data_IF_874265582106
#
_entry.id   IF_874265582106
#
_cell.length_a   1.000
_cell.length_b   1.000
_cell.length_c   1.000
_cell.angle_alpha   90.00
_cell.angle_beta   90.00
_cell.angle_gamma   90.00
#
_symmetry.space_group_name_H-M   'P 1'
#
loop_
_entity.id
_entity.type
_entity.pdbx_description
1 polymer ?
#
# COMPACT_ATOMS: atom_id res chain seq x y z
N UNK A 1 -6.09 -40.33 -32.13
CA UNK A 1 -6.90 -38.69 -32.11
C UNK A 1 -6.88 -38.15 -31.05
N UNK A 2 -5.86 -38.01 -30.79
CA UNK A 2 -5.11 -37.28 -29.39
C UNK A 2 -5.40 -35.62 -29.92
N UNK A 3 -5.98 -34.70 -28.70
CA UNK A 3 -6.17 -33.11 -29.08
C UNK A 3 -5.35 -32.91 -27.48
N UNK A 4 -4.63 -32.01 -28.23
CA UNK A 4 -3.70 -31.50 -27.80
C UNK A 4 -4.10 -29.95 -27.45
N UNK A 5 -4.56 -29.59 -25.71
CA UNK A 5 -4.92 -28.47 -25.68
C UNK A 5 -3.61 -27.43 -25.26
N UNK A 6 -3.42 -26.83 -26.17
CA UNK A 6 -2.29 -25.44 -26.13
C UNK A 6 -2.84 -24.25 -25.36
N UNK A 7 -2.49 -24.77 -24.07
CA UNK A 7 -2.01 -23.57 -22.62
C UNK A 7 -1.14 -22.42 -23.38
N UNK A 8 -2.19 -20.94 -23.54
CA UNK A 8 -1.48 -19.88 -24.26
C UNK A 8 -1.16 -18.97 -22.97
N UNK A 9 0.01 -19.13 -22.35
CA UNK A 9 0.37 -18.33 -21.38
C UNK A 9 0.95 -17.13 -21.66
N UNK A 10 0.11 -15.88 -21.79
CA UNK A 10 0.38 -14.61 -22.01
C UNK A 10 1.24 -14.14 -21.00
N UNK A 11 2.72 -14.13 -21.33
CA UNK A 11 3.45 -13.18 -20.83
C UNK A 11 3.50 -11.97 -20.94
N UNK A 12 2.10 -11.25 -20.77
CA UNK A 12 2.44 -9.81 -21.23
C UNK A 12 3.09 -8.86 -20.51
N UNK A 13 4.40 -8.80 -20.95
CA UNK A 13 5.08 -7.73 -19.97
C UNK A 13 4.83 -6.45 -21.20
N UNK A 14 4.02 -5.53 -20.55
CA UNK A 14 3.46 -4.28 -21.18
C UNK A 14 4.25 -3.31 -20.78
N UNK A 15 5.28 -2.92 -21.34
CA UNK A 15 5.99 -1.36 -21.20
C UNK A 15 5.21 -0.48 -20.98
N UNK A 16 4.42 -0.28 -20.01
CA UNK A 16 3.48 0.89 -20.03
C UNK A 16 4.62 2.26 -20.22
N UNK A 17 4.51 2.75 -21.45
CA UNK A 17 4.96 4.45 -21.57
C UNK A 17 4.65 5.22 -20.11
N UNK A 18 4.97 4.97 -18.92
CA UNK A 18 4.81 6.18 -17.57
C UNK A 18 5.60 7.25 -18.13
N UNK A 19 5.56 8.38 -18.48
CA UNK A 19 6.04 9.51 -18.66
C UNK A 19 7.54 9.68 -17.55
N UNK A 20 8.74 9.30 -17.56
CA UNK A 20 9.89 9.21 -17.70
C UNK A 20 10.29 10.09 -16.41
N UNK A 21 10.13 10.88 -15.49
CA UNK A 21 10.39 11.93 -15.11
C UNK A 21 12.34 11.53 -14.66
N UNK A 22 12.93 11.87 -15.21
CA UNK A 22 14.53 11.67 -15.08
C UNK A 22 14.77 11.70 -13.94
N UNK A 23 14.79 10.86 -12.71
CA UNK A 23 15.03 10.71 -11.59
C UNK A 23 16.86 11.38 -11.56
N UNK A 24 16.45 12.45 -10.95
CA UNK A 24 17.87 13.55 -10.19
C UNK A 24 19.11 11.65 -10.21
N UNK A 25 20.28 12.08 -10.46
CA UNK A 25 21.19 11.35 -10.12
C UNK A 25 21.37 11.10 -8.53
N UNK A 26 20.83 9.52 -7.98
CA UNK A 26 21.04 9.04 -6.79
C UNK A 26 19.68 9.27 -6.67
N UNK A 27 18.93 9.30 -7.09
CA UNK A 27 17.15 9.25 -7.39
C UNK A 27 16.91 7.77 -7.68
N UNK A 28 15.77 6.92 -7.59
CA UNK A 28 15.06 5.85 -8.46
C UNK A 28 13.55 5.69 -8.14
N UNK A 29 12.74 5.73 -9.72
CA UNK A 29 11.60 5.80 -9.68
C UNK A 29 11.00 4.35 -9.26
N UNK A 30 10.22 3.91 -8.77
CA UNK A 30 9.43 2.54 -8.82
C UNK A 30 8.07 2.09 -9.06
N UNK A 31 7.35 2.01 -10.04
CA UNK A 31 5.90 1.89 -10.31
C UNK A 31 5.27 0.82 -9.90
N UNK A 32 4.46 0.77 -8.88
CA UNK A 32 3.79 -0.28 -7.92
C UNK A 32 1.90 -0.01 -8.72
N UNK A 33 1.35 -1.43 -9.12
CA UNK A 33 0.34 -1.48 -9.22
C UNK A 33 -0.68 -1.85 -8.19
N UNK A 34 -1.88 -1.46 -7.96
CA UNK A 34 -2.56 -1.76 -6.70
C UNK A 34 -3.32 -3.14 -7.22
N UNK A 35 -4.45 -3.81 -6.34
CA UNK A 35 -4.86 -4.91 -6.69
C UNK A 35 -6.30 -4.03 -7.45
N UNK A 36 -6.93 -4.65 -8.33
CA UNK A 36 -7.83 -4.01 -9.35
C UNK A 36 -9.17 -3.92 -8.51
N UNK A 37 -9.69 -2.38 -8.64
CA UNK A 37 -10.87 -2.15 -8.22
C UNK A 37 -11.78 -2.14 -8.69
N UNK A 38 -13.31 -3.01 -8.68
CA UNK A 38 -14.32 -2.60 -9.35
C UNK A 38 -15.52 -2.20 -8.39
N UNK A 39 -16.29 -1.26 -9.39
CA UNK A 39 -16.79 -0.14 -8.60
C UNK A 39 -18.06 -0.27 -10.02
N UNK A 40 -19.52 -0.12 -9.21
CA UNK A 40 -20.54 0.13 -9.81
C UNK A 40 -20.46 1.88 -9.80
N UNK A 41 -21.19 2.50 -10.82
CA UNK A 41 -21.66 4.23 -10.68
C UNK A 41 -21.96 4.60 -9.12
N UNK A 42 -21.46 5.57 -8.77
CA UNK A 42 -21.30 5.86 -7.51
C UNK A 42 -21.39 5.40 -6.40
N UNK A 43 -20.40 3.92 -6.81
CA UNK A 43 -19.71 3.54 -5.17
C UNK A 43 -18.61 4.10 -5.24
N UNK A 44 -18.45 4.32 -3.34
CA UNK A 44 -17.03 5.02 -2.90
C UNK A 44 -16.33 3.87 -2.69
N UNK A 45 -14.87 3.44 -2.86
CA UNK A 45 -14.12 2.92 -2.54
C UNK A 45 -13.54 3.66 -1.52
N UNK A 46 -13.56 3.20 -0.24
CA UNK A 46 -12.69 4.12 1.09
C UNK A 46 -12.45 3.01 1.91
N UNK A 47 -11.36 2.04 1.66
CA UNK A 47 -10.90 0.60 2.06
C UNK A 47 -9.30 0.76 1.67
N UNK A 48 -8.84 0.05 2.64
CA UNK A 48 -7.54 -0.20 2.61
C UNK A 48 -7.34 -1.56 1.90
N UNK A 49 -6.38 -1.36 0.81
CA UNK A 49 -6.24 -2.70 -0.07
C UNK A 49 -5.30 -3.90 0.68
N UNK A 50 -5.26 -4.55 0.24
CA UNK A 50 -4.00 -5.52 0.69
C UNK A 50 -2.34 -5.13 0.34
N UNK A 51 -1.99 -5.27 1.44
CA UNK A 51 -0.44 -5.15 1.17
C UNK A 51 0.02 -5.49 -0.10
N UNK A 52 0.91 -4.52 -0.46
CA UNK A 52 1.88 -5.07 -1.77
C UNK A 52 3.13 -4.87 -1.13
N UNK A 53 3.64 -6.03 -1.90
CA UNK A 53 5.29 -5.52 -1.82
C UNK A 53 6.18 -4.57 -2.48
N UNK A 54 7.21 -3.99 -1.71
CA UNK A 54 8.11 -3.70 -2.57
C UNK A 54 8.77 -4.35 -3.66
N UNK A 55 9.23 -3.89 -4.90
CA UNK A 55 9.74 -4.59 -5.65
C UNK A 55 10.99 -5.01 -5.33
N UNK A 56 11.91 -6.77 -5.55
CA UNK A 56 12.75 -7.17 -4.70
C UNK A 56 13.71 -6.64 -4.72
N UNK A 57 14.05 -5.86 -5.91
CA UNK A 57 15.31 -4.84 -5.91
C UNK A 57 15.67 -3.72 -5.27
N UNK A 58 14.78 -3.28 -4.78
CA UNK A 58 14.21 -2.43 -3.49
C UNK A 58 14.67 -2.72 -2.33
N UNK A 59 13.81 -3.85 -1.85
CA UNK A 59 14.03 -4.47 -0.61
C UNK A 59 15.37 -5.12 -0.47
N UNK A 60 16.14 -5.43 -1.33
CA UNK A 60 17.88 -6.00 -1.23
C UNK A 60 18.86 -4.57 -1.49
N UNK A 61 18.06 -3.30 -2.05
CA UNK A 61 19.07 -2.50 -1.75
C UNK A 61 19.21 -1.65 -0.89
N UNK A 62 17.98 -1.67 0.10
CA UNK A 62 17.71 -1.07 1.43
C UNK A 62 17.17 -2.07 2.54
N UNK A 63 17.61 -3.35 2.20
CA UNK A 63 18.05 -4.07 3.09
C UNK A 63 18.82 -3.90 4.67
N UNK A 64 18.12 -3.35 5.77
CA UNK A 64 18.99 -2.52 6.68
C UNK A 64 19.68 -1.47 6.82
N UNK A 65 18.91 -0.42 5.47
CA UNK A 65 19.54 0.77 5.25
C UNK A 65 18.22 1.75 5.15
N UNK A 66 18.52 2.73 5.71
CA UNK A 66 17.11 3.80 5.54
C UNK A 66 16.80 4.03 3.81
N UNK A 67 16.09 4.14 3.59
CA UNK A 67 15.03 4.64 2.70
C UNK A 67 14.49 6.33 2.42
N UNK A 68 15.01 7.01 1.83
CA UNK A 68 14.20 8.21 1.54
C UNK A 68 13.07 8.36 0.48
N UNK A 69 11.94 8.30 0.71
CA UNK A 69 11.19 8.62 -0.14
C UNK A 69 10.86 10.33 -0.57
N UNK A 70 11.56 10.80 -1.95
CA UNK A 70 11.53 11.99 -1.97
C UNK A 70 10.38 12.38 -2.83
N UNK A 71 9.71 11.71 -3.64
CA UNK A 71 8.40 12.13 -4.65
C UNK A 71 7.43 10.57 -4.28
N UNK A 72 6.37 11.06 -4.59
CA UNK A 72 5.08 10.07 -4.41
C UNK A 72 3.85 10.37 -5.12
N UNK A 73 3.87 9.56 -6.54
CA UNK A 73 2.75 10.24 -7.28
C UNK A 73 1.79 8.78 -7.53
N UNK A 74 0.17 9.47 -7.46
CA UNK A 74 -0.48 8.14 -7.75
C UNK A 74 -1.54 8.40 -9.45
N UNK A 75 -1.33 7.43 -9.77
CA UNK A 75 -2.30 7.29 -11.29
C UNK A 75 -3.49 6.62 -11.02
N UNK A 76 -4.06 6.55 -11.71
CA UNK A 76 -5.78 5.56 -11.73
C UNK A 76 -5.89 5.38 -13.44
N UNK A 77 -5.36 3.88 -13.66
CA UNK A 77 -5.37 3.42 -15.25
C UNK A 77 -6.42 2.51 -14.82
N UNK A 78 -7.17 2.17 -16.44
CA UNK A 78 -7.83 0.91 -16.47
C UNK A 78 -7.21 -0.31 -17.05
N UNK A 79 -8.25 -1.05 -17.21
CA UNK A 79 -7.67 -2.67 -17.11
C UNK A 79 -6.51 -2.47 -18.21
N UNK A 80 -6.41 -2.09 -19.20
CA UNK A 80 -5.95 -1.71 -19.77
C UNK A 80 -4.31 -1.21 -19.97
N UNK A 81 -4.32 -0.22 -18.87
CA UNK A 81 -3.52 0.29 -18.60
C UNK A 81 -3.62 2.28 -18.84
N UNK A 82 -4.76 2.49 -19.78
CA UNK A 82 -5.08 4.08 -19.94
C UNK A 82 -5.44 4.61 -18.50
N UNK A 83 -4.98 6.03 -18.47
CA UNK A 83 -5.07 7.17 -17.40
C UNK A 83 -6.71 7.19 -17.69
N UNK A 84 -7.42 7.07 -16.50
CA UNK A 84 -8.68 7.53 -16.10
C UNK A 84 -9.13 8.84 -16.24
N UNK A 85 -9.99 9.47 -17.44
CA UNK A 85 -10.24 10.89 -16.93
C UNK A 85 -10.87 11.14 -15.39
N UNK A 86 -10.60 11.83 -14.68
CA UNK A 86 -10.73 13.02 -13.77
C UNK A 86 -12.42 12.84 -13.60
N UNK A 87 -13.20 13.22 -14.39
CA UNK A 87 -14.41 13.65 -14.96
C UNK A 87 -15.14 11.95 -15.17
N UNK A 88 -14.31 10.84 -14.95
CA UNK A 88 -15.55 9.41 -14.98
C UNK A 88 -15.26 9.13 -13.41
N UNK A 89 -14.50 9.98 -12.75
CA UNK A 89 -14.19 9.09 -11.47
C UNK A 89 -13.63 10.33 -10.44
N UNK A 90 -14.15 10.73 -9.20
CA UNK A 90 -14.53 11.64 -8.57
C UNK A 90 -12.88 11.16 -7.47
N UNK A 91 -12.11 12.07 -7.14
CA UNK A 91 -10.90 11.45 -6.18
C UNK A 91 -10.82 11.78 -5.12
N UNK A 92 -10.86 11.72 -3.71
CA UNK A 92 -10.83 12.59 -2.47
C UNK A 92 -9.64 12.56 -1.70
N UNK A 93 -9.08 10.92 -1.65
CA UNK A 93 -7.82 11.09 -1.02
C UNK A 93 -6.92 9.82 -1.30
N UNK A 94 -5.39 10.10 -1.39
CA UNK A 94 -4.66 8.60 -1.30
C UNK A 94 -3.49 8.85 -0.38
N UNK A 95 -3.70 7.81 0.44
CA UNK A 95 -2.50 7.52 1.21
C UNK A 95 -1.51 6.17 1.22
N UNK A 96 -0.16 6.20 1.25
CA UNK A 96 0.55 5.37 1.45
C UNK A 96 1.06 5.04 2.60
N UNK A 97 0.92 3.85 2.93
CA UNK A 97 1.71 3.36 4.95
C UNK A 97 2.52 2.59 4.08
N UNK A 98 4.05 2.67 4.61
CA UNK A 98 5.14 2.46 3.90
C UNK A 98 6.00 1.29 5.10
N UNK A 99 6.16 0.49 5.53
CA UNK A 99 7.18 -0.79 7.04
C UNK A 99 7.11 -1.55 6.72
N UNK A 100 7.26 -2.44 7.47
CA UNK A 100 7.51 -3.99 7.98
C UNK A 100 6.02 -4.62 7.29
N UNK A 101 6.30 -6.07 7.02
CA UNK A 101 5.24 -6.74 6.57
C UNK A 101 4.13 -6.58 8.13
N UNK A 102 4.40 -6.84 9.25
CA UNK A 102 3.99 -6.76 10.16
C UNK A 102 3.22 -5.98 10.59
N UNK A 103 4.01 -4.43 10.43
CA UNK A 103 3.30 -3.19 10.59
C UNK A 103 2.16 -2.81 9.34
N UNK A 104 2.19 -3.03 8.32
CA UNK A 104 1.67 -3.30 7.27
C UNK A 104 0.40 -4.18 7.26
N UNK A 105 0.68 -5.41 7.82
CA UNK A 105 -0.89 -6.43 8.06
C UNK A 105 -1.27 -6.00 9.46
N UNK A 106 -0.95 -5.16 10.47
CA UNK A 106 -1.51 -4.59 11.38
C UNK A 106 -2.58 -3.34 10.82
N UNK A 107 -1.57 -2.66 10.41
CA UNK A 107 -2.83 -1.99 9.71
C UNK A 107 -3.70 -1.99 8.94
N UNK A 108 -3.78 -2.90 8.01
CA UNK A 108 -5.03 -3.50 6.93
C UNK A 108 -5.73 -4.32 8.05
N UNK A 109 -5.28 -4.95 8.71
CA UNK A 109 -6.53 -5.70 9.68
C UNK A 109 -7.51 -5.34 10.11
N UNK A 110 -6.77 -3.83 10.67
CA UNK A 110 -7.82 -2.87 11.65
C UNK A 110 -8.57 -1.64 10.54
N UNK A 111 -8.52 -1.41 9.71
CA UNK A 111 -9.20 -0.69 8.70
C UNK A 111 -9.50 -1.45 7.66
N UNK A 112 -9.67 -2.49 6.98
CA UNK A 112 -10.28 -3.38 6.19
C UNK A 112 -11.45 -3.12 6.22
N UNK A 113 -12.13 -3.20 7.36
CA UNK A 113 -13.22 -3.17 7.34
C UNK A 113 -14.22 -1.47 8.35
N UNK A 114 -13.59 -0.61 8.41
CA UNK A 114 -13.95 0.54 8.96
C UNK A 114 -13.42 1.47 7.53
N UNK A 115 -14.64 1.57 6.72
CA UNK A 115 -14.84 2.81 5.77
C UNK A 115 -14.51 4.05 6.22
N UNK A 116 -14.97 4.16 7.39
CA UNK A 116 -14.93 5.88 7.56
C UNK A 116 -14.23 5.82 8.74
N UNK A 117 -12.81 4.73 9.01
CA UNK A 117 -12.42 5.51 10.35
C UNK A 117 -12.84 4.23 11.41
N UNK A 118 -11.80 3.76 11.96
CA UNK A 118 -12.16 3.76 13.43
C UNK A 118 -13.07 4.72 14.13
N UNK A 119 -14.24 4.35 15.03
CA UNK A 119 -14.78 5.31 15.94
C UNK A 119 -14.37 5.78 16.88
N UNK A 120 -14.14 6.62 17.17
CA UNK A 120 -13.35 7.09 18.13
C UNK A 120 -13.99 6.72 19.54
N UNK A 121 -12.83 6.03 20.75
CA UNK A 121 -13.46 5.31 21.46
C UNK A 121 -14.57 6.18 22.27
N UNK A 122 -15.36 5.35 23.00
CA UNK A 122 -16.38 6.27 23.72
C UNK A 122 -15.97 6.61 25.07
N UNK A 123 -14.89 6.42 25.44
CA UNK A 123 -13.72 6.89 26.79
C UNK A 123 -12.44 6.30 26.62
N UNK A 124 -11.54 7.39 26.92
CA UNK A 124 -10.41 7.89 26.85
C UNK A 124 -9.16 6.26 27.32
N UNK A 125 -10.16 5.32 28.06
CA UNK A 125 -9.30 3.69 28.51
C UNK A 125 -9.86 3.12 27.18
N UNK A 126 -10.50 3.19 26.03
CA UNK A 126 -10.89 2.37 25.28
C UNK A 126 -10.07 2.49 23.80
N UNK A 127 -9.05 2.99 23.89
CA UNK A 127 -8.09 3.08 22.58
C UNK A 127 -6.94 1.98 23.05
N UNK A 128 -7.48 0.36 23.16
CA UNK A 128 -6.82 -0.80 23.45
C UNK A 128 -6.30 -0.98 22.04
N UNK A 129 -4.74 -0.71 22.08
CA UNK A 129 -3.91 -1.36 21.24
C UNK A 129 -4.34 -2.79 21.36
N UNK A 130 -4.53 -4.04 20.17
CA UNK A 130 -4.93 -5.21 20.07
C UNK A 130 -3.56 -5.56 20.54
N UNK A 131 -3.23 -6.20 21.73
CA UNK A 131 -1.99 -6.97 22.55
C UNK A 131 -1.27 -7.55 21.34
N UNK A 132 -1.61 -8.17 20.62
CA UNK A 132 -0.37 -8.55 19.36
C UNK A 132 0.23 -7.51 18.69
N UNK A 133 -0.47 -6.20 18.63
CA UNK A 133 0.51 -4.91 18.47
C UNK A 133 1.47 -4.26 19.01
N UNK A 134 1.01 -4.57 20.57
CA UNK A 134 1.85 -4.37 21.96
C UNK A 134 3.20 -5.02 21.90
N UNK A 135 3.34 -5.90 21.23
CA UNK A 135 4.25 -6.91 21.30
C UNK A 135 5.66 -6.33 20.50
N UNK A 136 4.67 -5.63 19.69
CA UNK A 136 5.84 -5.38 18.52
C UNK A 136 6.52 -3.99 18.59
N UNK A 137 5.61 -3.26 18.91
CA UNK A 137 6.12 -1.54 19.39
C UNK A 137 6.70 -1.87 20.39
N UNK A 138 7.34 -2.80 21.21
CA UNK A 138 7.90 -2.41 22.28
C UNK A 138 9.23 -3.27 22.37
N UNK A 139 9.39 -3.41 21.07
CA UNK A 139 10.45 -4.44 20.21
C UNK A 139 11.77 -4.89 21.33
N UNK A 140 11.20 -5.84 22.07
CA UNK A 140 12.01 -6.68 22.83
C UNK A 140 12.37 -6.37 24.39
N UNK A 141 12.58 -7.13 25.43
CA UNK A 141 13.05 -6.72 26.38
C UNK A 141 11.94 -6.02 27.70
N UNK A 142 10.74 -5.40 27.27
CA UNK A 142 9.95 -4.94 28.44
C UNK A 142 10.56 -4.01 29.28
N UNK A 143 11.75 -3.41 28.92
CA UNK A 143 12.02 -2.17 29.47
C UNK A 143 11.02 -0.81 29.24
N UNK A 144 10.20 -0.13 30.17
CA UNK A 144 9.53 0.66 30.22
C UNK A 144 10.10 1.84 29.52
N UNK A 145 10.10 2.31 28.37
CA UNK A 145 10.75 3.58 27.94
C UNK A 145 9.69 4.74 28.68
N UNK A 146 9.43 5.03 29.82
CA UNK A 146 8.81 6.43 30.10
C UNK A 146 8.82 7.77 29.38
N UNK A 147 8.31 7.94 28.60
CA UNK A 147 8.16 9.09 27.77
C UNK A 147 7.82 10.63 29.00
N UNK A 148 8.91 11.07 29.54
CA UNK A 148 8.47 12.63 30.20
C UNK A 148 8.45 13.56 29.47
N UNK A 149 7.48 14.53 29.05
CA UNK A 149 7.20 15.90 28.69
C UNK A 149 8.11 16.86 29.14
N UNK A 150 9.07 17.52 28.93
CA UNK A 150 9.14 18.86 29.38
C UNK A 150 9.04 19.96 29.28
#
# INVERSE_FOLDING_TARGET
>A
MATAIATAAMLGFGMLAGGVSAAKPGEKTVEILSQPINLRYGEVNNHFQPNQDLPEEIREAFRNKTMAIVDFEVDIVDAQGNQVPLYEMYNHHYAALLGTEEYANAIYQLFKDAPFGIPSPSNLTELVIPENLRKNATGGDGSSTSFRAS
#
